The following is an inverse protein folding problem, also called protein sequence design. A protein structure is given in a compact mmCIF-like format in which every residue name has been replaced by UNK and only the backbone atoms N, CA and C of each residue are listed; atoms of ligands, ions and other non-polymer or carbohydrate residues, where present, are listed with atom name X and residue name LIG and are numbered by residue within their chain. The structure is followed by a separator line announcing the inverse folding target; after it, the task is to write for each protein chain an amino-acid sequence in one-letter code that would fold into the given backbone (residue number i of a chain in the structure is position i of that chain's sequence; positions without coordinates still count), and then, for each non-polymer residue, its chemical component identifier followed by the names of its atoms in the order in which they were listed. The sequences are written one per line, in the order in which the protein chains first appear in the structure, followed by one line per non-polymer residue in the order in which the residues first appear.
data_IF_114597512764
#
_entry.id   IF_114597512764
#
_cell.length_a   1.000
_cell.length_b   1.000
_cell.length_c   1.000
_cell.angle_alpha   90.00
_cell.angle_beta   90.00
_cell.angle_gamma   90.00
#
_symmetry.space_group_name_H-M   'P 1'
#
loop_
_entity.id
_entity.type
_entity.pdbx_description
1 polymer ?
#
# COMPACT_ATOMS: atom_id res chain seq x y z
N UNK A 1 26.64 0.32 30.40
CA UNK A 1 26.04 -0.69 29.94
C UNK A 1 24.38 -0.22 29.12
N UNK A 2 24.34 0.94 28.39
CA UNK A 2 23.27 1.46 27.92
C UNK A 2 22.38 0.32 27.30
N UNK A 3 21.48 -0.01 27.72
CA UNK A 3 20.29 -0.92 27.44
C UNK A 3 19.54 -0.42 25.75
N UNK A 4 19.94 -0.57 25.22
CA UNK A 4 19.51 -0.22 23.85
C UNK A 4 18.36 -1.02 22.90
N UNK A 5 17.14 -0.21 24.14
CA UNK A 5 15.68 -1.00 24.08
C UNK A 5 15.58 -1.43 22.10
N UNK A 6 15.47 -2.52 21.96
CA UNK A 6 15.24 -3.31 20.72
C UNK A 6 14.10 -2.09 20.20
N UNK A 7 14.08 -1.70 18.95
CA UNK A 7 13.12 -1.35 18.59
C UNK A 7 11.83 -1.81 17.81
N UNK A 8 10.75 -1.44 18.89
CA UNK A 8 9.04 -2.48 18.91
C UNK A 8 8.81 -2.40 17.62
N UNK A 9 8.44 -3.49 17.10
CA UNK A 9 7.87 -3.89 16.22
C UNK A 9 6.27 -2.91 15.51
N UNK A 10 6.01 -2.48 16.65
CA UNK A 10 4.55 -0.85 16.35
C UNK A 10 5.27 0.12 16.05
N UNK A 11 6.41 0.38 16.20
CA UNK A 11 7.40 1.58 15.72
C UNK A 11 6.51 2.06 13.96
N UNK A 12 6.80 0.62 13.60
CA UNK A 12 6.23 1.27 12.67
C UNK A 12 4.41 1.32 11.66
N UNK A 13 4.07 1.20 12.74
CA UNK A 13 2.58 0.81 12.40
C UNK A 13 1.94 2.29 11.77
N UNK A 14 2.42 3.36 12.15
CA UNK A 14 2.13 4.64 11.68
C UNK A 14 2.42 4.41 10.20
N UNK A 15 3.40 4.28 9.44
CA UNK A 15 3.91 3.97 8.03
C UNK A 15 2.93 2.98 7.57
N UNK A 16 2.76 1.80 8.22
CA UNK A 16 2.07 1.04 7.48
C UNK A 16 0.73 1.25 7.03
N UNK A 17 0.14 1.91 7.80
CA UNK A 17 -1.31 2.73 7.88
C UNK A 17 -1.25 3.90 6.98
N UNK A 18 -0.37 4.63 7.18
CA UNK A 18 -0.34 5.82 6.07
C UNK A 18 -0.19 5.27 4.73
N UNK A 19 0.79 4.24 4.46
CA UNK A 19 1.20 3.64 3.12
C UNK A 19 -0.52 3.27 2.51
N UNK A 20 -0.91 2.45 3.65
CA UNK A 20 -2.25 1.58 2.96
C UNK A 20 -3.46 2.52 2.50
N UNK A 21 -3.18 3.26 3.42
CA UNK A 21 -4.53 4.67 3.25
C UNK A 21 -4.23 5.63 2.03
N UNK A 22 -3.31 5.91 1.88
CA UNK A 22 -2.51 6.18 0.14
C UNK A 22 -3.00 5.45 -0.83
N UNK A 23 -2.10 3.75 -0.98
CA UNK A 23 -2.55 3.17 -1.88
C UNK A 23 -4.29 2.92 -2.28
N UNK A 24 -5.28 2.86 -0.90
CA UNK A 24 -6.74 2.38 -0.68
C UNK A 24 -7.29 3.68 -1.46
N UNK A 25 -6.83 4.85 -1.02
CA UNK A 25 -7.53 6.43 -1.36
C UNK A 25 -7.08 6.71 -3.05
N UNK A 26 -6.50 6.60 -2.93
CA UNK A 26 -5.51 7.12 -4.43
C UNK A 26 -5.88 6.00 -5.22
N UNK A 27 -6.14 4.42 -5.35
CA UNK A 27 -6.55 3.60 -6.00
C UNK A 27 -8.26 3.86 -6.27
N UNK A 28 -9.03 3.68 -5.35
CA UNK A 28 -10.26 4.02 -5.64
C UNK A 28 -11.16 5.47 -6.08
N UNK A 29 -10.30 5.94 -6.11
CA UNK A 29 -10.39 7.86 -6.56
C UNK A 29 -9.72 7.28 -8.09
N UNK A 30 -8.65 6.70 -8.63
CA UNK A 30 -8.39 6.51 -9.80
C UNK A 30 -9.32 5.77 -10.72
N UNK A 31 -9.54 4.72 -10.14
CA UNK A 31 -10.73 3.55 -11.03
C UNK A 31 -11.88 4.70 -10.79
N UNK A 32 -12.24 5.15 -9.91
CA UNK A 32 -13.87 5.87 -10.35
C UNK A 32 -13.37 6.86 -11.43
N UNK A 33 -12.74 7.64 -11.03
CA UNK A 33 -12.16 8.77 -11.80
C UNK A 33 -12.33 8.03 -13.52
N UNK A 34 -11.52 7.50 -13.64
CA UNK A 34 -11.28 6.75 -15.12
C UNK A 34 -12.61 6.06 -15.71
N UNK A 35 -13.38 5.12 -14.64
CA UNK A 35 -14.88 4.69 -14.89
C UNK A 35 -15.88 5.90 -15.17
N UNK A 36 -15.74 6.82 -14.73
CA UNK A 36 -16.36 7.91 -15.14
C UNK A 36 -15.87 8.79 -16.62
N UNK A 37 -14.45 9.19 -16.43
CA UNK A 37 -14.61 9.70 -17.87
C UNK A 37 -14.19 9.02 -19.43
N UNK A 38 -13.78 7.32 -18.95
CA UNK A 38 -13.97 6.32 -20.10
C UNK A 38 -15.29 5.78 -20.27
N UNK A 39 -16.20 5.70 -19.41
CA UNK A 39 -17.59 5.20 -20.42
C UNK A 39 -18.33 6.53 -20.96
N UNK A 40 -18.41 6.72 -22.04
CA UNK A 40 -19.54 7.47 -23.28
C UNK A 40 -21.10 7.40 -22.74
N UNK A 41 -21.75 6.38 -22.39
CA UNK A 41 -23.68 6.21 -22.55
C UNK A 41 -23.93 7.45 -21.78
N UNK A 42 -24.55 8.87 -22.60
CA UNK A 42 -25.25 9.85 -22.16
C UNK A 42 -26.38 9.70 -20.91
N UNK A 43 -27.11 8.16 -21.11
CA UNK A 43 -28.46 8.26 -19.94
C UNK A 43 -27.82 7.56 -18.69
N UNK A 44 -27.26 7.10 -18.34
CA UNK A 44 -26.37 6.59 -17.57
C UNK A 44 -25.28 7.59 -16.58
N UNK A 45 -24.61 8.29 -17.23
CA UNK A 45 -23.83 9.25 -17.30
C UNK A 45 -23.91 9.89 -15.82
N UNK A 46 -25.18 10.73 -15.78
CA UNK A 46 -25.88 11.52 -14.67
C UNK A 46 -25.95 10.66 -13.35
N UNK A 47 -26.50 9.51 -13.40
CA UNK A 47 -26.91 8.62 -12.23
C UNK A 47 -24.95 8.39 -11.78
N UNK A 48 -24.27 8.09 -12.68
CA UNK A 48 -22.69 7.61 -12.52
C UNK A 48 -22.05 8.94 -12.04
N UNK A 49 -22.32 9.63 -12.15
CA UNK A 49 -21.81 11.08 -11.43
C UNK A 49 -21.96 11.48 -10.68
N UNK A 50 -23.52 11.40 -9.92
CA UNK A 50 -24.22 11.68 -8.55
C UNK A 50 -23.31 10.33 -7.83
N UNK A 51 -23.32 8.97 -7.77
CA UNK A 51 -22.34 7.86 -7.16
C UNK A 51 -21.01 8.41 -7.35
N UNK A 52 -20.11 9.06 -8.37
CA UNK A 52 -18.77 9.42 -7.85
C UNK A 52 -18.43 10.31 -7.31
N UNK A 53 -19.55 11.59 -7.12
CA UNK A 53 -18.97 12.20 -6.35
C UNK A 53 -19.63 11.55 -4.91
N UNK A 54 -20.62 11.41 -4.40
CA UNK A 54 -20.40 10.64 -3.23
C UNK A 54 -19.90 10.14 -2.74
N UNK A 55 -19.15 9.28 -3.36
CA UNK A 55 -17.63 8.23 -3.05
C UNK A 55 -16.30 9.02 -2.89
N UNK A 56 -16.35 10.29 -3.52
CA UNK A 56 -15.42 11.26 -2.84
C UNK A 56 -15.45 11.48 -1.39
N UNK A 57 -16.83 11.59 -0.93
CA UNK A 57 -16.98 11.83 0.36
C UNK A 57 -16.48 10.75 1.25
N UNK A 58 -16.67 9.36 0.62
CA UNK A 58 -16.27 8.55 1.46
C UNK A 58 -14.74 8.37 1.30
N UNK A 59 -13.71 8.18 0.06
CA UNK A 59 -12.77 8.05 -0.07
C UNK A 59 -12.03 9.17 0.70
N UNK A 60 -12.69 10.82 1.06
CA UNK A 60 -11.73 11.30 1.95
C UNK A 60 -11.67 11.49 2.99
N UNK A 61 -13.03 10.74 3.69
CA UNK A 61 -13.62 10.51 5.20
C UNK A 61 -12.76 8.91 5.25
N UNK A 62 -12.44 8.49 4.87
CA UNK A 62 -11.46 7.05 5.00
C UNK A 62 -9.56 7.33 4.47
N UNK A 63 -9.55 8.36 3.77
CA UNK A 63 -8.02 9.34 3.96
C UNK A 63 -7.68 10.07 5.34
N UNK A 64 -8.35 10.96 5.68
CA UNK A 64 -8.29 11.36 7.08
C UNK A 64 -7.90 10.47 8.14
N UNK A 65 -8.89 9.67 8.39
CA UNK A 65 -9.41 8.71 9.81
C UNK A 65 -8.13 8.00 9.25
N UNK A 66 -7.51 7.10 8.07
CA UNK A 66 -6.73 6.58 8.73
C UNK A 66 -5.14 7.69 8.41
N UNK A 67 -5.02 8.63 7.98
CA UNK A 67 -4.12 9.35 8.03
C UNK A 67 -3.94 10.07 9.67
N UNK A 68 -4.81 10.50 10.17
CA UNK A 68 -5.20 11.00 11.20
C UNK A 68 -4.97 9.91 12.40
N UNK A 69 -5.24 8.98 12.31
CA UNK A 69 -4.53 7.16 13.32
C UNK A 69 -3.38 7.19 13.07
N UNK A 70 -2.52 7.09 11.92
CA UNK A 70 -0.73 7.05 11.49
C UNK A 70 -0.15 8.16 12.44
N UNK A 71 -0.73 9.31 12.34
CA UNK A 71 -0.55 10.72 12.98
C UNK A 71 -0.37 10.27 14.69
N UNK A 72 -1.66 10.27 15.35
CA UNK A 72 -2.28 9.87 16.39
C UNK A 72 -0.83 8.59 17.23
N UNK A 73 -0.42 7.58 15.67
CA UNK A 73 0.28 6.50 16.79
C UNK A 73 1.61 7.49 16.69
N UNK A 74 2.08 8.32 15.72
CA UNK A 74 3.26 8.68 15.82
C UNK A 74 3.83 9.89 16.77
N UNK A 75 2.39 10.45 17.27
CA UNK A 75 2.82 11.22 18.16
C UNK A 75 3.02 10.42 19.85
N UNK A 76 1.85 9.43 20.04
CA UNK A 76 1.94 8.33 20.90
C UNK A 76 3.55 8.18 21.24
N UNK A 77 3.91 7.32 19.71
CA UNK A 77 5.10 6.93 20.49
C UNK A 77 6.71 7.59 20.28
N UNK A 78 6.22 8.82 19.98
CA UNK A 78 7.04 9.79 20.02
C UNK A 78 8.18 9.98 21.02
N UNK A 79 9.43 9.59 21.59
CA UNK A 79 10.38 9.33 22.62
C UNK A 79 10.29 10.75 23.11
N UNK A 80 9.65 11.07 24.73
CA UNK A 80 9.78 12.21 25.20
C UNK A 80 11.10 12.98 26.07
N UNK A 81 12.31 12.08 25.04
CA UNK A 81 13.85 12.25 25.36
C UNK A 81 14.18 14.09 24.57
N UNK A 82 13.72 14.40 25.32
CA UNK A 82 14.11 16.18 25.61
C UNK A 82 15.29 16.60 25.06
N UNK A 83 16.55 15.36 25.35
CA UNK A 83 18.10 15.45 25.02
C UNK A 83 18.64 15.24 24.18
N UNK A 84 18.16 14.94 23.22
CA UNK A 84 18.69 14.60 21.87
C UNK A 84 18.36 15.53 20.68
N UNK A 85 18.43 16.48 20.84
CA UNK A 85 17.24 17.51 20.21
C UNK A 85 18.65 18.17 19.02
N UNK A 86 19.49 17.21 18.42
CA UNK A 86 20.54 17.95 17.67
C UNK A 86 20.29 16.98 16.07
N UNK A 87 19.36 16.19 16.20
CA UNK A 87 18.60 15.50 14.99
C UNK A 87 17.76 16.16 13.76
N UNK A 88 17.91 16.69 13.04
CA UNK A 88 17.04 17.44 12.33
C UNK A 88 15.75 16.84 12.38
N UNK A 89 14.82 17.19 12.18
CA UNK A 89 13.32 16.52 12.64
C UNK A 89 13.35 15.66 10.94
N UNK A 90 12.79 14.51 10.82
CA UNK A 90 13.05 13.60 9.52
C UNK A 90 12.19 14.30 8.47
N UNK A 91 13.07 15.26 7.72
CA UNK A 91 12.59 15.75 6.62
C UNK A 91 11.02 15.26 6.05
N UNK A 92 10.01 15.74 6.36
CA UNK A 92 8.83 15.31 5.75
C UNK A 92 9.19 14.74 3.89
N UNK A 93 8.65 13.59 3.72
CA UNK A 93 8.71 13.25 2.99
C UNK A 93 8.20 14.01 1.46
N UNK A 94 8.73 13.56 0.34
CA UNK A 94 7.75 14.96 -0.85
C UNK A 94 6.50 14.11 -1.10
N UNK A 95 6.36 12.70 -1.06
CA UNK A 95 5.31 11.91 -1.08
C UNK A 95 4.32 12.36 -0.19
N UNK A 96 4.33 12.17 0.57
CA UNK A 96 3.45 12.86 1.92
C UNK A 96 2.65 14.04 1.65
N UNK A 97 3.53 15.33 1.03
CA UNK A 97 3.07 16.00 0.98
C UNK A 97 2.19 15.91 -0.29
N UNK A 98 2.46 15.32 -1.51
CA UNK A 98 1.23 14.92 -2.55
C UNK A 98 0.37 14.59 -2.15
N UNK A 99 0.32 13.59 -0.77
CA UNK A 99 -0.82 12.95 -0.77
C UNK A 99 -1.74 14.15 -0.05
N UNK A 100 -1.41 14.85 0.63
CA UNK A 100 -1.91 15.88 1.15
C UNK A 100 -2.71 16.74 0.18
N UNK A 101 -1.54 17.20 -0.59
CA UNK A 101 -2.33 17.98 -1.84
C UNK A 101 -3.58 17.08 -2.53
N UNK A 102 -3.35 16.04 -2.56
CA UNK A 102 -4.44 15.30 -2.97
C UNK A 102 -5.80 15.17 -2.28
N UNK A 103 -5.46 15.04 -0.79
CA UNK A 103 -6.93 15.07 0.26
C UNK A 103 -7.48 16.82 -0.03
N UNK A 104 -6.45 17.80 0.09
CA UNK A 104 -6.82 18.73 0.04
C UNK A 104 -7.99 19.07 -1.08
N UNK A 105 -7.19 18.59 -2.54
CA UNK A 105 -8.24 18.70 -3.62
C UNK A 105 -9.31 17.78 -3.77
N UNK A 106 -8.92 16.69 -3.12
CA UNK A 106 -10.46 15.85 -3.05
C UNK A 106 -11.58 17.03 -1.90
N UNK A 107 -11.11 17.60 -1.20
CA UNK A 107 -12.24 18.47 -0.44
C UNK A 107 -12.43 19.61 -0.91
N UNK A 108 -11.58 20.03 -1.38
CA UNK A 108 -12.26 21.18 -2.46
C UNK A 108 -13.03 21.19 -3.42
N UNK A 109 -12.66 19.48 -3.98
CA UNK A 109 -14.12 19.43 -5.15
C UNK A 109 -15.41 18.89 -4.89
N UNK A 110 -15.39 18.00 -3.53
CA UNK A 110 -16.67 18.06 -2.51
C UNK A 110 -16.76 18.93 -2.20
N UNK A 111 -16.38 19.98 -1.81
CA UNK A 111 -17.22 21.13 -1.63
C UNK A 111 -17.82 22.13 -2.81
N UNK A 112 -16.81 22.38 -3.71
CA UNK A 112 -17.34 22.43 -5.16
C UNK A 112 -18.68 21.95 -5.89
N UNK A 113 -19.03 21.00 -5.95
CA UNK A 113 -19.99 20.16 -6.11
C UNK A 113 -21.11 20.25 -5.27
N UNK A 114 -20.98 20.51 -4.06
CA UNK A 114 -22.27 21.26 -3.15
C UNK A 114 -22.27 22.63 -3.93
N UNK A 115 -21.87 23.25 -4.17
CA UNK A 115 -22.15 25.07 -4.37
C UNK A 115 -22.74 24.76 -5.63
N UNK A 116 -21.76 24.15 -7.07
CA UNK A 116 -21.99 24.64 -8.01
C UNK A 116 -21.78 23.51 -8.76
N UNK A 117 -22.18 21.85 -8.54
CA UNK A 117 -22.67 20.66 -8.91
C UNK A 117 -20.96 19.93 -9.70
N UNK A 118 -19.52 20.80 -8.87
CA UNK A 118 -18.57 19.91 -9.07
C UNK A 118 -17.36 20.79 -10.09
N UNK A 119 -16.33 20.80 -10.68
CA UNK A 119 -15.85 21.19 -11.77
C UNK A 119 -14.55 20.81 -12.29
N UNK A 120 -14.86 19.80 -13.65
CA UNK A 120 -14.27 18.58 -14.06
C UNK A 120 -13.23 18.63 -14.01
N UNK A 121 -12.62 19.99 -14.76
CA UNK A 121 -11.21 20.17 -14.89
C UNK A 121 -10.21 19.97 -13.45
N UNK A 122 -10.81 20.00 -12.50
CA UNK A 122 -10.05 20.10 -11.34
C UNK A 122 -10.22 18.39 -10.97
N UNK A 123 -10.96 17.46 -11.54
CA UNK A 123 -10.85 16.03 -11.58
C UNK A 123 -9.85 15.47 -11.55
N UNK A 124 -9.32 16.29 -13.24
CA UNK A 124 -7.92 15.47 -13.84
C UNK A 124 -6.64 15.88 -13.56
N UNK A 125 -6.55 17.04 -12.65
CA UNK A 125 -5.25 17.66 -11.64
C UNK A 125 -5.63 16.79 -10.42
N UNK A 126 -6.55 16.38 -9.78
CA UNK A 126 -6.33 15.86 -8.56
C UNK A 126 -6.23 14.52 -9.11
N UNK A 127 -6.86 13.84 -10.40
CA UNK A 127 -6.16 12.60 -10.39
C UNK A 127 -4.60 12.74 -10.57
N UNK A 128 -4.38 13.22 -11.48
CA UNK A 128 -2.11 13.72 -11.61
C UNK A 128 -2.25 13.91 -9.77
N UNK A 129 -2.72 14.62 -9.42
CA UNK A 129 -1.81 14.18 -7.93
C UNK A 129 -1.94 13.02 -7.07
N UNK A 130 -3.11 11.95 -7.37
CA UNK A 130 -2.71 11.05 -6.69
C UNK A 130 -2.11 10.11 -7.57
N UNK A 131 -1.43 10.20 -9.05
CA UNK A 131 -0.93 8.98 -9.81
C UNK A 131 0.66 9.79 -9.40
N UNK A 132 0.69 10.66 -9.09
CA UNK A 132 1.70 11.04 -8.86
C UNK A 132 2.43 11.10 -7.33
N UNK A 133 1.61 11.00 -6.66
CA UNK A 133 1.72 10.86 -4.73
C UNK A 133 2.43 9.19 -4.92
N UNK A 134 1.60 7.97 -5.39
CA UNK A 134 1.60 6.30 -5.49
C UNK A 134 3.12 6.64 -6.75
N UNK A 135 3.15 7.36 -7.42
CA UNK A 135 4.68 7.21 -7.83
C UNK A 135 5.81 7.60 -7.35
N UNK A 136 5.13 8.71 -6.51
CA UNK A 136 6.41 9.46 -5.45
C UNK A 136 6.74 8.28 -4.64
N UNK A 137 6.08 7.76 -3.73
CA UNK A 137 6.07 6.99 -2.66
C UNK A 137 6.82 5.52 -3.30
N UNK A 138 6.24 4.58 -4.38
CA UNK A 138 6.92 3.62 -4.87
C UNK A 138 8.62 3.73 -5.06
N UNK A 139 8.89 5.23 -5.86
CA UNK A 139 10.03 5.09 -6.11
C UNK A 139 10.82 5.64 -4.23
N UNK A 140 10.32 5.90 -3.65
CA UNK A 140 10.93 6.39 -2.51
C UNK A 140 11.32 4.97 -1.80
N UNK A 141 10.61 3.74 -1.73
CA UNK A 141 10.81 2.45 -1.14
C UNK A 141 11.54 1.76 -2.02
N UNK A 142 11.99 2.31 -3.48
CA UNK A 142 12.58 1.29 -4.67
C UNK A 142 14.19 2.12 -4.68
N UNK A 143 14.22 3.21 -4.65
CA UNK A 143 15.38 3.82 -4.93
C UNK A 143 16.08 4.67 -4.30
N UNK A 144 15.52 5.04 -2.96
CA UNK A 144 16.29 5.55 -1.97
C UNK A 144 16.34 5.02 -0.47
N UNK A 145 15.91 3.49 -0.50
CA UNK A 145 16.02 3.02 0.83
C UNK A 145 17.33 2.80 0.65
N UNK A 146 17.44 2.59 2.58
CA UNK A 146 18.33 2.33 3.19
C UNK A 146 18.40 0.57 3.55
N UNK A 147 17.44 -0.27 2.77
CA UNK A 147 17.09 -1.48 3.10
C UNK A 147 17.35 -2.28 1.66
N UNK A 148 18.00 -3.01 1.59
CA UNK A 148 18.40 -4.20 0.27
C UNK A 148 17.16 -4.73 -0.08
N UNK A 149 16.48 -5.33 0.80
CA UNK A 149 15.22 -5.65 0.73
C UNK A 149 13.92 -5.13 -0.32
N UNK A 150 14.25 -3.55 0.12
CA UNK A 150 13.35 -2.72 -0.73
C UNK A 150 13.84 -2.22 -1.88
N UNK A 151 15.33 -2.38 -2.32
CA UNK A 151 16.09 -1.62 -2.80
C UNK A 151 15.88 -2.22 -4.44
N UNK A 152 14.80 -2.85 -4.52
CA UNK A 152 13.99 -3.55 -6.01
C UNK A 152 13.50 -3.07 -6.77
N UNK A 153 13.29 -3.14 -7.72
CA UNK A 153 12.31 -2.89 -8.97
C UNK A 153 10.73 -3.00 -8.69
N UNK A 154 10.41 -4.77 -7.91
CA UNK A 154 9.57 -5.18 -7.70
C UNK A 154 8.95 -4.42 -6.57
N UNK A 155 9.56 -3.91 -5.74
CA UNK A 155 8.50 -3.39 -4.36
C UNK A 155 8.08 -1.88 -5.51
N UNK A 156 8.59 -1.12 -6.14
CA UNK A 156 7.48 -0.07 -6.50
C UNK A 156 6.49 -0.98 -7.49
N UNK A 157 6.83 -1.88 -8.39
CA UNK A 157 5.50 -3.07 -8.81
C UNK A 157 4.51 -3.35 -7.90
N UNK A 158 4.74 -3.93 -6.44
CA UNK A 158 3.99 -4.56 -6.06
C UNK A 158 2.89 -2.92 -4.99
N UNK A 159 3.63 -1.68 -4.74
CA UNK A 159 3.10 -0.42 -4.09
C UNK A 159 1.92 0.09 -5.39
N UNK A 160 2.04 -0.50 -6.82
CA UNK A 160 1.46 0.20 -7.47
C UNK A 160 0.28 -0.99 -8.17
N UNK A 161 1.03 -2.27 -7.94
CA UNK A 161 -0.04 -3.23 -8.15
C UNK A 161 -1.12 -3.26 -7.46
N UNK A 162 -0.71 -3.10 -5.80
CA UNK A 162 -2.17 -3.21 -4.75
C UNK A 162 -2.29 -2.37 -4.86
N UNK A 163 -1.82 -0.98 -5.24
CA UNK A 163 -3.19 0.05 -5.60
C UNK A 163 -3.91 0.17 -6.64
N UNK A 164 -3.93 -0.55 -7.79
CA UNK A 164 -4.41 -0.85 -8.99
C UNK A 164 -5.38 -1.66 -8.24
N UNK A 165 -5.08 -3.04 -7.79
CA UNK A 165 -5.74 -3.74 -7.35
C UNK A 165 -7.01 -3.42 -6.14
N UNK A 166 -6.81 -2.18 -5.22
CA UNK A 166 -7.34 -1.93 -3.93
C UNK A 166 -8.61 -1.12 -4.80
N UNK A 167 -8.46 -0.48 -5.82
CA UNK A 167 -9.23 0.38 -6.73
C UNK A 167 -9.93 -0.57 -7.56
N UNK A 168 -9.35 -1.78 -8.25
CA UNK A 168 -10.33 -2.73 -9.32
C UNK A 168 -11.42 -2.94 -7.95
N UNK A 169 -11.18 -4.06 -6.97
CA UNK A 169 -11.95 -4.28 -6.26
C UNK A 169 -13.07 -3.43 -5.76
N UNK A 170 -12.80 -1.86 -5.49
CA UNK A 170 -13.82 -0.81 -5.22
C UNK A 170 -14.62 -0.84 -6.28
N UNK A 171 -14.09 -0.71 -7.69
CA UNK A 171 -14.84 -0.80 -9.02
C UNK A 171 -15.38 -1.88 -8.94
N UNK A 172 -15.02 -2.75 -9.05
CA UNK A 172 -16.13 -4.66 -8.96
C UNK A 172 -17.83 -4.26 -8.34
N UNK A 173 -17.17 -3.90 -6.88
CA UNK A 173 -18.06 -3.77 -5.88
C UNK A 173 -19.26 -2.80 -6.22
N UNK A 174 -18.68 -1.65 -6.68
CA UNK A 174 -19.90 0.01 -6.86
C UNK A 174 -20.33 -0.48 -8.26
N UNK A 175 -19.87 -1.43 -9.50
CA UNK A 175 -20.43 -1.76 -10.32
C UNK A 175 -21.09 -3.23 -10.77
N UNK A 176 -21.45 -3.84 -9.47
CA UNK A 176 -22.09 -4.91 -9.14
C UNK A 176 -23.18 -4.82 -10.13
N UNK A 177 -23.32 -6.31 -10.76
CA UNK A 177 -24.64 -6.40 -11.58
C UNK A 177 -24.62 -5.53 -13.01
N UNK A 178 -23.71 -5.10 -13.50
CA UNK A 178 -23.39 -4.36 -14.49
C UNK A 178 -22.18 -5.19 -15.47
N UNK A 179 -22.11 -4.69 -16.87
CA UNK A 179 -21.15 -5.45 -17.31
C UNK A 179 -20.18 -4.73 -17.18
N UNK A 180 -19.61 -3.50 -16.15
CA UNK A 180 -18.35 -3.16 -16.29
C UNK A 180 -17.88 -4.09 -15.09
N UNK A 181 -18.54 -4.72 -14.04
CA UNK A 181 -18.40 -5.67 -13.29
C UNK A 181 -17.07 -6.57 -13.74
N UNK A 182 -17.91 -7.38 -14.86
CA UNK A 182 -16.45 -8.07 -15.62
C UNK A 182 -15.65 -7.88 -16.05
N UNK A 183 -15.63 -6.45 -16.73
CA UNK A 183 -14.65 -5.18 -17.00
C UNK A 183 -13.36 -5.48 -16.08
N UNK A 184 -13.86 -5.27 -14.80
CA UNK A 184 -12.96 -5.10 -13.29
C UNK A 184 -12.58 -6.43 -12.77
N UNK A 185 -13.52 -7.58 -13.38
CA UNK A 185 -12.73 -8.53 -13.04
C UNK A 185 -11.85 -9.36 -13.64
N UNK A 186 -11.97 -9.34 -14.95
CA UNK A 186 -10.67 -9.02 -16.18
C UNK A 186 -9.69 -8.29 -15.21
N UNK A 187 -9.62 -7.52 -15.19
CA UNK A 187 -8.31 -6.55 -14.41
C UNK A 187 -7.69 -7.43 -13.08
N UNK A 188 -9.00 -7.48 -12.14
CA UNK A 188 -8.22 -8.28 -11.37
C UNK A 188 -7.50 -9.39 -11.27
N UNK A 189 -8.16 -10.41 -12.55
CA UNK A 189 -7.60 -10.93 -12.76
C UNK A 189 -6.37 -11.16 -13.55
N UNK A 190 -6.13 -10.28 -14.27
CA UNK A 190 -4.87 -9.85 -14.92
C UNK A 190 -3.69 -9.36 -13.84
N UNK A 191 -4.29 -8.55 -13.12
CA UNK A 191 -3.25 -8.35 -11.95
C UNK A 191 -3.20 -9.43 -10.64
N UNK A 192 -3.52 -10.00 -10.38
CA UNK A 192 -3.46 -11.30 -9.44
C UNK A 192 -2.18 -12.19 -10.22
N UNK A 193 -2.52 -12.54 -11.42
CA UNK A 193 -1.23 -12.89 -12.29
C UNK A 193 0.28 -11.99 -12.65
N UNK A 194 -0.22 -10.85 -12.40
CA UNK A 194 1.45 -10.03 -12.43
C UNK A 194 1.74 -10.16 -10.77
N UNK A 195 1.16 -9.77 -9.76
CA UNK A 195 1.22 -10.12 -8.72
C UNK A 195 1.97 -11.35 -8.02
N UNK A 196 1.79 -12.23 -8.76
CA UNK A 196 2.75 -13.66 -9.05
C UNK A 196 3.37 -13.88 -9.59
N UNK A 197 3.77 -13.17 -10.44
CA UNK A 197 4.89 -12.88 -11.00
C UNK A 197 6.01 -12.12 -10.42
N UNK A 198 5.51 -10.80 -9.49
CA UNK A 198 6.09 -10.05 -9.24
C UNK A 198 6.68 -10.68 -7.70
N UNK A 199 6.06 -11.33 -7.39
CA UNK A 199 6.20 -11.97 -6.19
C UNK A 199 7.24 -13.24 -6.11
N UNK A 200 7.16 -13.51 -7.22
CA UNK A 200 8.18 -14.75 -7.61
C UNK A 200 9.61 -13.80 -8.04
N UNK A 201 9.62 -13.41 -8.57
CA UNK A 201 10.70 -11.86 -9.17
C UNK A 201 11.41 -12.12 -7.61
N UNK A 202 10.72 -11.15 -6.98
CA UNK A 202 11.09 -10.96 -5.14
C UNK A 202 11.64 -12.19 -4.83
N UNK A 203 11.04 -12.72 -5.00
CA UNK A 203 11.89 -14.51 -4.19
C UNK A 203 13.16 -14.88 -4.40
N UNK A 204 13.08 -14.64 -6.39
CA UNK A 204 14.28 -15.00 -6.88
C UNK A 204 15.27 -13.92 -6.77
N UNK A 205 15.22 -12.90 -6.49
CA UNK A 205 15.65 -11.46 -5.94
C UNK A 205 16.40 -12.03 -4.48
N UNK A 206 15.73 -12.11 -3.65
CA UNK A 206 15.93 -12.06 -2.00
C UNK A 206 17.08 -14.13 -2.17
N UNK A 207 16.60 -14.42 -2.67
CA UNK A 207 17.97 -15.75 -3.00
C UNK A 207 18.92 -15.71 -3.15
N UNK A 208 19.52 -14.87 -3.99
CA UNK A 208 20.86 -14.84 -4.58
C UNK A 208 21.20 -13.58 -4.56
N UNK A 209 20.75 -12.19 -4.37
CA UNK A 209 21.40 -11.07 -4.19
C UNK A 209 22.70 -10.72 -2.96
N UNK A 210 22.40 -11.06 -1.46
CA UNK A 210 22.96 -10.86 -0.97
C UNK A 210 23.35 -11.69 0.31
N UNK A 211 24.12 -12.07 1.50
CA UNK A 211 23.91 -12.46 2.63
C UNK A 211 22.57 -11.99 3.53
N UNK A 212 22.09 -10.61 3.35
CA UNK A 212 21.14 -10.04 4.51
C UNK A 212 20.26 -10.22 3.50
N UNK A 213 19.62 -10.31 2.07
CA UNK A 213 18.53 -10.63 1.49
C UNK A 213 17.65 -11.86 1.66
N UNK A 214 19.57 -13.04 2.02
CA UNK A 214 18.86 -14.35 1.94
C UNK A 214 18.48 -15.03 3.26
N UNK A 215 19.33 -13.92 4.72
CA UNK A 215 18.78 -14.57 5.92
C UNK A 215 17.30 -13.56 5.72
N UNK A 216 16.53 -12.24 5.31
CA UNK A 216 15.53 -11.87 4.81
C UNK A 216 14.56 -12.73 4.45
N UNK A 217 15.01 -13.59 3.58
CA UNK A 217 13.89 -14.85 2.64
C UNK A 217 13.93 -15.31 4.05
N UNK A 218 14.77 -16.14 4.80
CA UNK A 218 14.66 -17.24 6.05
C UNK A 218 14.05 -16.62 7.01
N UNK A 219 14.01 -15.33 7.74
CA UNK A 219 13.23 -15.44 8.53
C UNK A 219 11.61 -15.04 7.32
N UNK A 220 11.49 -14.53 6.73
CA UNK A 220 10.01 -14.57 6.44
C UNK A 220 9.32 -15.94 5.93
N UNK A 221 9.98 -17.12 5.66
CA UNK A 221 9.93 -18.33 5.68
C UNK A 221 9.92 -19.31 6.89
N UNK A 222 10.23 -18.24 8.14
CA UNK A 222 10.43 -18.60 9.32
C UNK A 222 9.32 -18.71 10.17
N UNK A 223 10.04 -17.29 10.69
CA UNK A 223 9.50 -16.95 11.88
C UNK A 223 7.84 -15.98 11.86
N UNK A 224 8.12 -15.42 10.22
CA UNK A 224 6.64 -14.84 9.70
C UNK A 224 5.94 -15.46 8.53
N UNK A 225 5.96 -16.79 8.35
CA UNK A 225 5.37 -17.81 7.36
C UNK A 225 3.78 -17.90 7.93
N UNK A 226 3.71 -17.77 9.10
CA UNK A 226 2.00 -17.60 8.90
C UNK A 226 1.31 -16.24 8.33
N UNK A 227 1.93 -15.50 8.33
CA UNK A 227 1.67 -14.19 7.84
C UNK A 227 2.06 -14.18 5.94
N UNK A 228 3.04 -14.79 6.18
CA UNK A 228 3.46 -15.01 4.29
C UNK A 228 2.44 -15.82 3.67
N UNK A 229 1.87 -16.92 4.61
CA UNK A 229 0.79 -17.94 4.35
C UNK A 229 -0.42 -17.19 3.76
N UNK A 230 -0.79 -15.97 5.02
CA UNK A 230 -2.23 -15.17 4.62
C UNK A 230 -2.25 -14.58 3.19
N UNK A 231 -0.72 -13.90 3.15
CA UNK A 231 -1.09 -12.79 1.85
C UNK A 231 -1.10 -14.09 0.41
N UNK A 232 -0.10 -15.46 0.75
CA UNK A 232 0.08 -16.11 -0.31
C UNK A 232 -1.12 -16.70 -0.50
N UNK A 233 -2.20 -17.02 0.53
CA UNK A 233 -3.48 -18.01 0.53
C UNK A 233 -4.60 -16.70 -0.15
N UNK A 234 -4.54 -16.20 0.87
CA UNK A 234 -5.94 -15.19 0.92
C UNK A 234 -5.71 -14.00 0.09
N UNK A 235 -4.18 -13.95 -0.22
CA UNK A 235 -4.62 -12.31 -1.43
C UNK A 235 -3.98 -12.59 -2.59
N UNK A 236 -3.62 -14.35 -2.77
CA UNK A 236 -3.30 -14.30 -4.06
C UNK A 236 -4.61 -15.96 -4.51
N UNK A 237 -4.10 -17.03 -4.26
CA UNK A 237 -4.79 -18.47 -4.53
C UNK A 237 -6.03 -18.05 -4.35
N UNK A 238 -6.63 -17.94 -3.64
CA UNK A 238 -8.40 -17.91 -3.03
C UNK A 238 -9.07 -16.70 -4.00
N UNK A 239 -8.63 -15.56 -4.44
CA UNK A 239 -9.22 -14.76 -4.90
C UNK A 239 -8.79 -14.93 -6.15
N UNK A 240 -7.56 -15.47 -7.02
CA UNK A 240 -7.50 -15.92 -8.24
C UNK A 240 -8.44 -17.08 -8.59
N UNK A 241 -8.89 -17.98 -7.48
CA UNK A 241 -10.01 -19.22 -7.83
C UNK A 241 -11.26 -18.49 -7.82
N UNK A 242 -11.55 -17.78 -7.13
CA UNK A 242 -12.93 -17.11 -6.76
C UNK A 242 -13.41 -16.44 -7.86
N UNK A 243 -12.00 -15.33 -8.61
CA UNK A 243 -12.39 -14.74 -9.47
C UNK A 243 -13.29 -15.12 -10.90
N UNK A 244 -12.42 -16.47 -11.16
CA UNK A 244 -12.41 -17.15 -12.06
C UNK A 244 -13.97 -17.76 -12.31
N UNK A 245 -14.00 -18.23 -11.11
CA UNK A 245 -15.79 -18.73 -10.65
C UNK A 245 -16.64 -17.43 -11.07
N UNK A 246 -16.65 -16.23 -10.43
CA UNK A 246 -16.97 -14.94 -10.62
C UNK A 246 -17.58 -14.43 -12.21
N UNK A 247 -16.38 -14.77 -13.37
CA UNK A 247 -16.51 -14.51 -14.27
C UNK A 247 -17.38 -15.77 -14.96
N UNK A 248 -17.38 -17.09 -14.98
CA UNK A 248 -18.33 -17.91 -15.45
C UNK A 248 -19.45 -18.30 -14.46
N UNK A 249 -19.94 -18.52 -13.53
CA UNK A 249 -21.07 -18.33 -12.71
C UNK A 249 -21.47 -16.67 -12.18
N UNK A 250 -22.64 -16.48 -12.91
CA UNK A 250 -23.46 -15.48 -12.53
C UNK A 250 -24.18 -15.72 -11.11
N UNK A 251 -24.49 -14.25 -10.28
CA UNK A 251 -25.08 -14.53 -9.06
C UNK A 251 -24.03 -14.76 -7.68
N UNK A 252 -22.70 -14.76 -7.99
CA UNK A 252 -21.58 -14.83 -7.19
C UNK A 252 -21.52 -13.62 -6.09
N UNK A 253 -22.14 -13.54 -5.08
CA UNK A 253 -21.52 -12.72 -3.72
C UNK A 253 -20.18 -12.05 -3.95
N UNK A 254 -20.00 -11.05 -4.43
CA UNK A 254 -18.60 -10.47 -4.34
C UNK A 254 -17.94 -9.92 -2.61
N UNK A 255 -18.35 -9.65 -1.99
CA UNK A 255 -18.39 -9.36 -0.58
C UNK A 255 -16.63 -10.21 -0.45
N UNK A 256 -17.06 -11.82 -0.70
CA UNK A 256 -15.61 -12.84 -0.40
C UNK A 256 -14.33 -12.30 -0.85
N UNK A 257 -14.32 -11.87 -1.70
CA UNK A 257 -13.27 -11.53 -2.91
C UNK A 257 -12.56 -10.42 -2.13
N UNK A 258 -13.33 -9.57 -1.81
CA UNK A 258 -13.25 -8.34 -1.37
C UNK A 258 -12.29 -8.37 -0.36
N UNK A 259 -13.07 -8.94 1.02
CA UNK A 259 -12.09 -8.84 1.98
C UNK A 259 -10.51 -9.80 1.98
N UNK A 260 -10.96 -11.12 0.82
CA UNK A 260 -9.68 -11.60 0.74
C UNK A 260 -8.30 -10.75 0.03
N UNK A 261 -8.55 -9.84 -0.71
CA UNK A 261 -7.62 -8.82 -1.50
C UNK A 261 -7.42 -8.61 0.02
N UNK A 262 -8.28 -7.27 0.00
CA UNK A 262 -8.03 -6.59 1.15
C UNK A 262 -7.25 -7.03 2.35
N UNK A 263 -7.67 -8.50 3.36
CA UNK A 263 -6.79 -9.13 3.47
C UNK A 263 -5.29 -9.24 3.44
N UNK A 264 -5.45 -9.46 2.17
CA UNK A 264 -3.68 -9.90 1.63
C UNK A 264 -2.98 -8.90 1.38
N UNK A 265 -3.62 -7.67 0.38
CA UNK A 265 -2.86 -6.87 0.95
C UNK A 265 -2.21 -6.08 1.82
N UNK A 266 -2.99 -5.98 2.90
CA UNK A 266 -2.72 -5.29 4.42
C UNK A 266 -1.67 -6.42 4.90
N UNK A 267 -1.94 -7.50 4.61
CA UNK A 267 -0.56 -8.69 5.27
C UNK A 267 0.99 -8.58 4.36
N UNK A 268 0.36 -7.79 3.03
CA UNK A 268 2.02 -8.06 2.29
C UNK A 268 2.84 -6.05 2.72
N UNK A 269 1.50 -5.64 3.44
CA UNK A 269 2.02 -4.36 3.70
C UNK A 269 3.12 -4.42 5.01
N UNK A 270 2.31 -5.26 5.29
CA UNK A 270 2.94 -5.48 7.34
C UNK A 270 4.17 -6.80 6.80
N UNK A 271 4.43 -7.58 5.97
CA UNK A 271 5.45 -8.32 5.72
C UNK A 271 6.64 -7.02 4.90
N UNK A 272 5.68 -6.17 4.32
CA UNK A 272 6.94 -5.23 3.55
C UNK A 272 7.75 -4.12 4.86
N UNK A 273 6.76 -4.10 5.41
CA UNK A 273 7.93 -3.60 6.92
C UNK A 273 8.87 -4.02 7.73
N UNK A 274 8.02 -4.95 8.16
CA UNK A 274 8.66 -6.24 8.83
C UNK A 274 9.96 -6.75 8.23
N UNK A 275 9.97 -6.86 7.37
CA UNK A 275 11.16 -7.15 6.59
C UNK A 275 12.74 -6.22 6.76
N UNK A 276 12.40 -5.30 6.65
CA UNK A 276 13.21 -3.95 7.08
C UNK A 276 13.90 -3.61 8.55
N UNK A 277 12.49 -4.16 9.44
CA UNK A 277 13.46 -4.08 10.53
C UNK A 277 14.20 -5.26 11.07
N UNK A 278 13.70 -6.35 10.28
CA UNK A 278 14.81 -7.92 10.54
C UNK A 278 16.02 -7.62 10.13
N UNK A 279 16.43 -6.80 8.98
CA UNK A 279 17.20 -6.51 8.44
C UNK A 279 18.11 -5.97 9.41
N UNK A 280 17.77 -4.24 9.80
CA UNK A 280 18.55 -3.95 10.58
C UNK A 280 18.84 -4.48 12.20
N UNK A 281 18.60 -5.71 12.87
CA UNK A 281 18.39 -6.48 13.05
C UNK A 281 19.52 -7.32 13.32
N UNK A 282 19.46 -8.12 11.96
CA UNK A 282 20.69 -8.75 11.64
C UNK A 282 22.00 -8.34 11.49
N UNK A 283 22.14 -6.43 10.75
CA UNK A 283 23.24 -5.91 10.86
C UNK A 283 23.92 -5.65 12.21
N UNK A 284 22.85 -5.48 13.27
CA UNK A 284 23.04 -5.31 14.67
C UNK A 284 23.65 -6.24 14.92
N UNK A 285 23.68 -7.24 15.10
CA UNK A 285 23.98 -8.91 15.20
C UNK A 285 25.49 -9.10 14.97
N UNK A 286 25.83 -8.68 13.43
CA UNK A 286 26.77 -9.27 12.85
C UNK A 286 27.68 -7.91 13.64
N UNK A 287 27.80 -6.79 13.77
CA UNK A 287 28.29 -6.28 14.11
C UNK A 287 29.22 -6.33 15.74
N UNK A 288 27.82 -6.67 16.91
CA UNK A 288 27.91 -6.97 18.16
C UNK A 288 29.01 -8.32 17.86
N UNK A 289 28.73 -9.48 17.46
CA UNK A 289 29.84 -10.50 17.03
C UNK A 289 31.27 -10.21 16.36
N UNK A 290 31.37 -8.95 15.75
CA UNK A 290 32.65 -8.79 15.12
C UNK A 290 33.23 -8.32 16.07
N UNK A 291 32.86 -7.19 16.82
CA UNK A 291 32.86 -6.85 17.63
C UNK A 291 33.62 -7.37 19.23
N UNK A 292 33.19 -8.71 19.52
CA UNK A 292 33.72 -9.62 20.43
C UNK A 292 34.48 -9.96 19.91
N UNK A 293 35.22 -10.98 18.61
CA UNK A 293 35.88 -11.10 18.47
C UNK A 293 36.94 -10.60 18.41
N UNK A 294 37.01 -9.42 17.87
CA UNK A 294 38.15 -8.56 17.92
C UNK A 294 38.79 -8.15 19.56
N UNK A 295 37.56 -8.23 20.31
CA UNK A 295 37.84 -8.02 21.97
C UNK A 295 38.52 -9.19 22.58
N UNK A 296 38.29 -10.31 21.83
CA UNK A 296 38.41 -11.60 22.27
C UNK A 296 40.09 -12.50 22.26
N UNK A 297 40.76 -11.53 21.08
CA UNK A 297 42.34 -11.61 20.53
C UNK A 297 43.74 -10.81 21.09
N UNK A 298 43.20 -9.24 22.25
CA UNK A 298 43.76 -8.63 22.86
C UNK A 298 44.02 -8.91 24.28
N UNK A 299 43.80 -10.09 25.27
CA UNK A 299 43.84 -10.58 26.23
C UNK A 299 44.69 -12.41 25.80
#
# INVERSE_FOLDING_TARGET
MESHSKPSPYAKLPDILLLFSQMLTTGVYSTFFLTTYLTFEDAIFQQRLNFYYHSLTYIFLTGIIFFGLALFYQYRNSPETKDDAEEEPPKKSKSSRLYLYFLAGLLIQIILYFLVAGFELLNFFIFLLAASSILGIARTFSVKSKYDSWNHPTTAGGIIEGTISLGTIAGLWAFAGTDLSRVFAWIILIILVFEILTLWARFRYLSRWSYLTQETLQMLLGSHIALFGVRFIFGLIMPLVYIVWVLFISNLSLLPIILMIFVGELSERILFFIAAIDQTQITYKSNENISENIGGEQE
#
